data_IF_038085123578
#
_entry.id   IF_038085123578
#
_cell.length_a   1.000
_cell.length_b   1.000
_cell.length_c   1.000
_cell.angle_alpha   90.00
_cell.angle_beta   90.00
_cell.angle_gamma   90.00
#
_symmetry.space_group_name_H-M   'P 1'
#
loop_
_entity.id
_entity.type
_entity.pdbx_description
1 polymer ?
#
# COMPACT_ATOMS: atom_id res chain seq x y z
N UNK A 1 9.16 -9.90 3.63
CA UNK A 1 9.28 -8.44 2.66
C UNK A 1 10.35 -7.40 3.16
N UNK A 2 10.49 -6.40 2.33
CA UNK A 2 11.31 -4.97 2.63
C UNK A 2 10.06 -4.16 2.78
N UNK A 3 9.74 -3.78 3.66
CA UNK A 3 9.24 -2.58 3.79
C UNK A 3 9.60 -1.11 3.61
N UNK A 4 10.84 -1.33 3.29
CA UNK A 4 11.61 0.47 2.71
C UNK A 4 10.79 0.14 1.57
N UNK A 5 10.97 -0.60 0.60
CA UNK A 5 10.58 -1.29 -0.77
C UNK A 5 9.32 -0.59 -0.89
N UNK A 6 8.16 -1.39 0.11
CA UNK A 6 7.11 -0.83 0.27
C UNK A 6 6.66 0.66 -0.22
N UNK A 7 7.35 1.02 0.94
CA UNK A 7 7.40 2.63 1.40
C UNK A 7 7.79 3.46 0.07
N UNK A 8 8.98 3.30 -0.54
CA UNK A 8 9.49 3.82 -1.95
C UNK A 8 8.60 3.43 -2.85
N UNK A 9 7.68 2.37 -3.17
CA UNK A 9 6.26 2.55 -3.85
C UNK A 9 5.40 3.22 -3.70
N UNK A 10 5.36 3.03 -2.73
CA UNK A 10 3.98 4.23 -2.09
C UNK A 10 4.43 5.58 -2.15
N UNK A 11 5.61 5.47 -2.09
CA UNK A 11 6.50 7.69 -2.29
C UNK A 11 6.67 7.75 -3.55
N UNK A 12 7.19 6.65 -4.39
CA UNK A 12 7.22 7.11 -6.28
C UNK A 12 5.61 7.61 -6.81
N UNK A 13 4.63 6.86 -6.29
CA UNK A 13 2.93 6.78 -6.54
C UNK A 13 2.87 8.19 -6.81
N UNK A 14 3.04 8.75 -4.79
CA UNK A 14 2.35 9.99 -4.59
C UNK A 14 3.38 10.88 -5.28
N UNK A 15 4.39 10.51 -5.18
CA UNK A 15 5.14 12.12 -6.07
C UNK A 15 4.53 11.98 -7.37
N UNK A 16 4.33 11.20 -8.09
CA UNK A 16 3.64 11.04 -9.53
C UNK A 16 2.48 12.06 -9.61
N UNK A 17 1.88 11.69 -8.53
CA UNK A 17 0.34 12.49 -8.58
C UNK A 17 0.34 14.03 -7.76
N UNK A 18 1.51 14.40 -7.55
CA UNK A 18 1.99 15.46 -7.44
C UNK A 18 2.33 15.73 -5.53
N UNK A 19 2.74 14.88 -4.82
CA UNK A 19 2.85 14.68 -3.56
C UNK A 19 4.15 14.09 -3.17
N UNK A 20 5.02 14.95 -3.31
CA UNK A 20 6.58 14.49 -2.96
C UNK A 20 7.32 14.08 -1.65
N UNK A 21 6.01 14.66 -0.36
CA UNK A 21 7.15 14.15 0.84
C UNK A 21 5.55 12.82 1.45
N UNK A 22 5.26 12.11 0.33
CA UNK A 22 4.53 11.30 0.69
C UNK A 22 5.80 9.70 1.65
N UNK A 23 5.30 9.77 2.78
CA UNK A 23 6.08 9.06 3.97
C UNK A 23 4.71 7.91 4.50
N UNK A 24 5.11 7.19 5.31
CA UNK A 24 4.18 6.11 6.41
C UNK A 24 3.33 6.74 7.06
N UNK A 25 3.26 8.23 7.12
CA UNK A 25 2.04 8.67 8.05
C UNK A 25 1.41 9.72 6.87
N UNK A 26 1.58 9.20 5.58
CA UNK A 26 0.82 10.43 4.88
C UNK A 26 -0.67 9.82 5.03
N UNK A 27 -1.28 10.42 4.98
CA UNK A 27 -2.93 10.15 5.13
C UNK A 27 -3.58 10.28 3.92
N UNK A 28 -4.28 8.97 3.17
CA UNK A 28 -4.80 8.97 2.41
C UNK A 28 -6.59 9.47 2.04
N UNK A 29 -6.68 9.93 3.14
CA UNK A 29 -8.07 10.62 3.77
C UNK A 29 -8.07 12.59 2.75
N UNK A 30 -6.66 13.05 2.36
CA UNK A 30 -6.32 14.04 1.65
C UNK A 30 -6.23 13.69 0.00
N UNK A 31 -5.89 13.32 -0.34
CA UNK A 31 -6.18 12.60 -1.83
C UNK A 31 -7.55 12.50 -2.27
N UNK A 32 -7.67 11.94 -3.55
CA UNK A 32 -8.65 11.23 -4.06
C UNK A 32 -8.88 9.98 -4.45
N UNK A 33 -9.81 9.20 -4.56
CA UNK A 33 -9.72 8.04 -4.47
C UNK A 33 -9.42 7.17 -6.06
N UNK A 34 -8.84 7.54 -6.76
CA UNK A 34 -7.79 7.35 -8.14
C UNK A 34 -6.73 7.62 -7.24
N UNK A 35 -6.07 8.62 -6.95
CA UNK A 35 -4.95 8.68 -6.46
C UNK A 35 -4.49 7.51 -5.13
N UNK A 36 -5.57 7.39 -4.70
CA UNK A 36 -5.76 6.17 -2.90
C UNK A 36 -5.41 4.52 -3.91
N UNK A 37 -6.07 4.90 -5.34
CA UNK A 37 -5.86 3.39 -5.55
C UNK A 37 -4.47 2.85 -6.58
N UNK A 38 -4.12 4.51 -7.24
CA UNK A 38 -2.82 4.70 -7.49
C UNK A 38 -1.48 4.03 -6.40
N UNK A 39 -2.13 4.64 -5.17
CA UNK A 39 -1.05 4.36 -4.22
C UNK A 39 -1.19 2.66 -4.19
N UNK A 40 -2.55 2.60 -3.59
CA UNK A 40 -2.64 0.52 -3.19
C UNK A 40 -1.68 -0.19 -4.28
N UNK A 41 -2.78 0.13 -5.53
CA UNK A 41 -1.68 -0.49 -6.84
C UNK A 41 -0.30 -0.82 -6.73
N UNK A 42 0.72 0.04 -6.19
CA UNK A 42 2.25 0.45 -5.88
C UNK A 42 2.27 -0.47 -5.54
N UNK A 43 2.03 -0.43 -3.91
CA UNK A 43 2.02 -1.38 -2.93
C UNK A 43 1.53 -2.93 -3.55
N UNK A 44 0.24 -3.24 -3.29
CA UNK A 44 0.49 -4.54 -4.26
C UNK A 44 1.32 -5.24 -5.36
N UNK A 45 1.92 -4.42 -5.84
CA UNK A 45 2.71 -4.47 -6.90
C UNK A 45 4.06 -5.09 -6.44
N UNK A 46 4.67 -4.32 -5.67
CA UNK A 46 5.92 -4.20 -4.69
C UNK A 46 5.92 -5.00 -3.79
N UNK A 47 4.55 -5.87 -3.06
CA UNK A 47 4.21 -6.93 -2.64
C UNK A 47 4.28 -8.18 -2.75
N UNK A 48 4.24 -8.20 -4.31
CA UNK A 48 3.48 -9.49 -5.04
C UNK A 48 2.08 -10.20 -4.23
N UNK A 49 1.13 -9.10 -4.11
CA UNK A 49 -0.36 -9.94 -3.09
C UNK A 49 -1.37 -8.55 -3.80
N UNK A 50 -2.47 -9.27 -3.69
CA UNK A 50 -3.92 -8.17 -3.81
C UNK A 50 -4.48 -8.06 -2.30
N UNK A 51 -5.24 -6.62 -2.46
CA UNK A 51 -5.97 -6.17 -1.44
C UNK A 51 -7.41 -6.42 -1.38
N UNK A 52 -8.03 -6.33 -0.70
CA UNK A 52 -9.71 -5.93 -1.00
C UNK A 52 -9.77 -4.41 -0.92
N UNK A 53 -10.67 -4.20 -1.88
CA UNK A 53 -11.02 -2.78 -2.10
C UNK A 53 -11.78 -1.96 -0.68
N UNK A 54 -12.01 -2.54 -0.32
CA UNK A 54 -12.92 -2.30 1.37
C UNK A 54 -11.78 -2.06 2.05
N UNK A 55 -10.61 -2.89 2.20
CA UNK A 55 -9.47 -2.06 2.87
C UNK A 55 -8.66 -1.40 2.60
N UNK A 56 -8.78 -1.57 1.25
CA UNK A 56 -7.93 -0.12 0.29
C UNK A 56 -8.88 1.32 0.77
N UNK A 57 -10.29 1.28 0.95
CA UNK A 57 -11.00 2.21 1.50
C UNK A 57 -10.93 2.44 2.47
N UNK A 58 -10.63 0.96 3.43
CA UNK A 58 -10.79 1.74 5.14
C UNK A 58 -9.14 2.50 5.71
N UNK A 59 -8.35 2.13 4.63
CA UNK A 59 -6.69 2.61 4.94
C UNK A 59 -6.96 4.18 5.21
N UNK A 60 -6.10 4.89 6.35
CA UNK A 60 -6.17 5.86 7.09
C UNK A 60 -5.03 6.70 6.15
N UNK A 61 -3.73 5.80 6.02
CA UNK A 61 -2.17 6.37 6.10
C UNK A 61 -1.79 5.14 4.91
N UNK A 62 -0.14 5.72 4.49
CA UNK A 62 0.45 4.65 3.84
C UNK A 62 1.08 3.51 4.81
N UNK A 63 0.99 3.80 6.16
CA UNK A 63 1.33 2.33 6.69
C UNK A 63 0.58 1.32 6.64
N UNK A 64 -0.94 2.08 6.98
CA UNK A 64 -2.02 0.92 6.86
C UNK A 64 -2.04 -0.13 5.64
N UNK A 65 -1.92 0.53 4.41
CA UNK A 65 -1.66 -0.03 3.55
C UNK A 65 -0.26 -1.34 3.26
N UNK A 66 0.62 -0.79 4.16
CA UNK A 66 2.02 -1.43 4.15
C UNK A 66 1.30 -2.45 5.10
N UNK A 67 0.83 -2.37 6.17
CA UNK A 67 0.53 -3.52 7.18
C UNK A 67 -0.87 -4.68 6.72
N UNK A 68 -1.65 -4.46 5.68
CA UNK A 68 -2.39 -4.84 4.67
C UNK A 68 -1.36 -5.68 3.99
N UNK A 69 -1.07 -5.01 3.16
CA UNK A 69 0.08 -5.57 2.51
C UNK A 69 0.36 -7.50 3.11
N UNK A 70 1.43 -6.57 4.27
CA UNK A 70 2.19 -7.52 5.38
C UNK A 70 1.19 -8.92 5.67
N UNK A 71 -0.01 -8.29 5.94
CA UNK A 71 -0.61 -9.63 6.70
C UNK A 71 -1.39 -10.38 5.57
N UNK A 72 -1.28 -9.75 4.20
CA UNK A 72 -1.94 -10.79 3.16
C UNK A 72 -0.90 -11.43 2.83
N UNK A 73 0.39 -11.04 2.56
CA UNK A 73 1.60 -12.39 2.07
C UNK A 73 1.81 -13.60 2.98
N UNK A 74 1.61 -12.82 4.56
CA UNK A 74 1.70 -13.91 5.39
C UNK A 74 0.67 -14.98 5.33
N UNK A 75 -0.82 -14.56 4.99
CA UNK A 75 -1.40 -15.41 4.81
C UNK A 75 -1.13 -16.26 3.45
N UNK A 76 -0.83 -16.17 2.95
CA UNK A 76 -0.39 -16.38 1.69
C UNK A 76 0.77 -17.37 1.72
N UNK A 77 1.84 -16.76 2.34
CA UNK A 77 2.41 -18.26 1.95
C UNK A 77 2.28 -19.09 3.26
N UNK A 78 0.98 -19.03 4.49
CA UNK A 78 0.72 -20.28 5.33
C UNK A 78 0.28 -21.05 4.41
N UNK A 79 -0.57 -20.53 3.52
CA UNK A 79 -1.54 -21.52 2.17
C UNK A 79 -0.60 -22.51 1.88
N UNK A 80 0.33 -21.80 1.23
CA UNK A 80 1.36 -22.51 0.09
C UNK A 80 2.29 -23.60 1.04
N UNK A 81 2.47 -23.50 2.15
CA UNK A 81 2.94 -24.35 2.80
C UNK A 81 2.66 -25.47 3.74
N UNK A 82 1.15 -25.67 3.23
CA UNK A 82 0.24 -26.57 3.60
C UNK A 82 -0.12 -27.29 3.19
#
# INVERSE_FOLDING_TARGET
MDRDSLYDAARQALSREGHEDGGPGFRLDCVDAVTRWVVAVAVEKAAATTLLDADIQGASTVEDLVDLADVQTQAADRRAGA
#
